data_IF_533388386617
#
_entry.id   IF_533388386617
#
_cell.length_a   1.000
_cell.length_b   1.000
_cell.length_c   1.000
_cell.angle_alpha   90.00
_cell.angle_beta   90.00
_cell.angle_gamma   90.00
#
_symmetry.space_group_name_H-M   'P 1'
#
loop_
_entity.id
_entity.type
_entity.pdbx_description
1 polymer ?
#
# COMPACT_ATOMS: atom_id res chain seq x y z
N UNK A 1 -13.23 -21.00 7.36
CA UNK A 1 -12.27 -21.32 7.10
C UNK A 1 -11.17 -19.91 6.41
N UNK A 2 -9.92 -19.76 7.27
CA UNK A 2 -9.63 -18.14 7.22
C UNK A 2 -8.52 -18.71 6.12
N UNK A 3 -8.39 -17.50 4.66
CA UNK A 3 -7.25 -18.08 3.79
C UNK A 3 -6.18 -17.05 4.58
N UNK A 4 -5.06 -17.70 4.19
CA UNK A 4 -3.48 -17.27 4.09
C UNK A 4 -3.70 -15.91 3.25
N UNK A 5 -4.77 -15.05 3.03
CA UNK A 5 -4.85 -14.07 2.22
C UNK A 5 -5.13 -12.59 2.86
N UNK A 6 -4.59 -11.46 2.34
CA UNK A 6 -5.03 -10.18 2.91
C UNK A 6 -4.75 -9.42 1.90
N UNK A 7 -5.96 -8.27 2.09
CA UNK A 7 -5.64 -7.15 1.05
C UNK A 7 -5.26 -6.11 1.85
N UNK A 8 -3.78 -5.21 1.57
CA UNK A 8 -3.57 -4.17 2.16
C UNK A 8 -4.65 -2.83 1.70
N UNK A 9 -4.73 -1.70 2.11
CA UNK A 9 -5.46 -0.89 1.65
C UNK A 9 -4.58 0.31 2.36
N UNK A 10 -4.44 1.38 1.71
CA UNK A 10 -4.23 3.06 2.46
C UNK A 10 -5.34 3.49 3.85
N UNK A 11 -5.01 4.14 4.89
CA UNK A 11 -5.93 4.68 5.27
C UNK A 11 -6.12 6.04 5.61
N UNK A 12 -6.87 6.56 4.28
CA UNK A 12 -7.04 7.70 3.34
C UNK A 12 -8.17 8.14 4.61
N UNK A 13 -8.17 8.52 5.66
CA UNK A 13 -9.16 8.74 7.13
C UNK A 13 -9.30 10.18 7.25
N UNK A 14 -7.75 10.42 6.54
CA UNK A 14 -7.44 12.01 7.16
C UNK A 14 -7.98 13.00 6.32
N UNK A 15 -7.50 12.09 4.98
CA UNK A 15 -8.07 13.33 3.67
C UNK A 15 -8.36 14.60 3.48
N UNK A 16 -9.85 14.14 4.21
CA UNK A 16 -11.13 15.51 3.85
C UNK A 16 -10.83 16.52 4.66
N UNK A 17 -10.03 16.34 6.11
CA UNK A 17 -9.73 17.39 6.69
C UNK A 17 -8.28 18.53 6.09
N UNK A 18 -7.56 18.00 5.24
CA UNK A 18 -6.23 18.19 4.52
C UNK A 18 -6.62 19.61 3.38
N UNK A 19 -6.23 20.63 3.87
CA UNK A 19 -6.64 21.76 3.24
C UNK A 19 -6.33 22.19 1.45
N UNK A 20 -6.92 21.85 0.75
CA UNK A 20 -6.98 22.14 -0.30
C UNK A 20 -7.07 22.92 -1.23
N UNK A 21 -6.57 23.50 -2.51
CA UNK A 21 -6.91 24.71 -3.11
C UNK A 21 -8.39 24.66 -3.67
N UNK A 22 -9.05 25.78 -3.86
CA UNK A 22 -10.34 25.85 -4.32
C UNK A 22 -10.70 24.93 -6.06
N UNK A 23 -9.75 24.51 -6.79
CA UNK A 23 -9.62 24.24 -8.04
C UNK A 23 -9.42 23.13 -7.66
N UNK A 24 -9.23 22.30 -6.95
CA UNK A 24 -9.26 20.71 -6.43
C UNK A 24 -10.05 20.16 -5.29
N UNK A 25 -10.75 21.24 -5.24
CA UNK A 25 -11.97 21.04 -4.05
C UNK A 25 -12.98 19.69 -4.67
N UNK A 26 -13.90 19.93 -5.88
CA UNK A 26 -14.37 18.62 -5.98
C UNK A 26 -14.15 17.96 -6.46
N UNK A 27 -12.67 17.28 -7.18
CA UNK A 27 -11.79 16.26 -6.98
C UNK A 27 -11.28 15.53 -6.03
N UNK A 28 -11.39 16.49 -4.75
CA UNK A 28 -10.96 15.72 -3.12
C UNK A 28 -12.92 15.62 -2.86
N UNK A 29 -14.27 16.44 -3.07
CA UNK A 29 -15.27 15.64 -2.64
C UNK A 29 -15.73 14.89 -3.15
N UNK A 30 -15.68 14.53 -4.09
CA UNK A 30 -16.18 13.52 -5.26
C UNK A 30 -15.52 12.48 -5.26
N UNK A 31 -14.20 11.94 -4.74
CA UNK A 31 -13.79 10.54 -4.02
C UNK A 31 -14.50 10.20 -3.00
N UNK A 32 -15.35 9.00 -3.32
CA UNK A 32 -16.20 8.02 -2.44
C UNK A 32 -14.94 6.81 -1.40
N UNK A 33 -13.54 7.09 -1.18
CA UNK A 33 -12.63 6.27 -0.72
C UNK A 33 -13.32 5.56 0.39
N UNK A 34 -14.01 5.84 1.11
CA UNK A 34 -14.81 5.73 2.59
C UNK A 34 -15.98 4.34 1.32
N UNK A 35 -16.59 4.48 1.23
CA UNK A 35 -17.28 3.71 0.44
C UNK A 35 -16.89 2.70 0.05
N UNK A 36 -15.82 2.87 -0.88
CA UNK A 36 -15.05 2.23 -1.65
C UNK A 36 -14.25 0.87 0.01
N UNK A 37 -13.91 1.10 0.18
CA UNK A 37 -13.12 0.61 1.71
C UNK A 37 -14.55 -0.25 2.01
N UNK A 38 -15.53 0.27 2.59
CA UNK A 38 -16.77 -0.32 3.01
C UNK A 38 -17.14 -1.71 2.26
N UNK A 39 -16.88 -0.97 1.24
CA UNK A 39 -17.51 -2.58 -0.05
C UNK A 39 -16.16 -3.47 -0.10
N UNK A 40 -15.20 -3.37 -0.40
CA UNK A 40 -13.90 -3.93 -0.05
C UNK A 40 -14.14 -4.67 0.97
N UNK A 41 -14.27 -4.12 2.22
CA UNK A 41 -14.26 -4.50 3.84
C UNK A 41 -15.32 -5.84 3.73
N UNK A 42 -16.65 -5.95 3.28
CA UNK A 42 -17.64 -6.99 3.72
C UNK A 42 -17.75 -7.83 2.55
N UNK A 43 -17.22 -7.44 1.55
CA UNK A 43 -16.69 -8.70 0.51
C UNK A 43 -15.30 -9.23 0.74
N UNK A 44 -14.48 -8.92 1.22
CA UNK A 44 -13.47 -10.05 1.77
C UNK A 44 -13.75 -10.71 3.40
N UNK A 45 -14.61 -9.71 3.76
CA UNK A 45 -14.92 -10.75 5.22
C UNK A 45 -15.64 -11.91 4.90
N UNK A 46 -17.01 -11.81 4.29
CA UNK A 46 -17.37 -12.85 3.46
C UNK A 46 -16.56 -13.88 2.97
N UNK A 47 -15.52 -13.10 2.25
CA UNK A 47 -14.42 -14.79 1.73
C UNK A 47 -13.55 -15.09 2.18
N UNK A 48 -13.47 -14.45 3.94
CA UNK A 48 -12.50 -15.05 4.80
C UNK A 48 -11.00 -14.57 4.26
N UNK A 49 -10.92 -13.52 4.02
CA UNK A 49 -9.63 -12.65 3.57
C UNK A 49 -9.49 -11.07 4.34
N UNK A 50 -8.67 -10.83 5.03
CA UNK A 50 -8.38 -10.13 6.02
C UNK A 50 -8.51 -8.76 4.88
N UNK A 51 -8.50 -7.67 5.43
CA UNK A 51 -8.34 -5.95 5.34
C UNK A 51 -6.93 -5.62 6.22
N UNK A 52 -6.07 -5.21 5.53
CA UNK A 52 -4.70 -4.47 6.87
C UNK A 52 -4.54 -3.11 6.39
N UNK A 53 -5.25 -2.01 7.27
CA UNK A 53 -4.85 -0.82 6.94
C UNK A 53 -3.53 -0.56 7.33
N UNK A 54 -2.26 0.44 5.92
CA UNK A 54 -1.51 0.98 6.33
C UNK A 54 -1.35 2.39 6.29
N UNK A 55 -0.39 3.01 6.78
CA UNK A 55 -0.29 4.47 6.65
C UNK A 55 0.49 5.38 5.22
N UNK A 56 -0.80 5.84 4.54
CA UNK A 56 -0.12 6.66 3.07
C UNK A 56 0.94 7.19 2.82
N UNK A 57 1.59 7.47 4.10
CA UNK A 57 2.80 8.52 3.83
C UNK A 57 3.71 7.31 2.99
N UNK A 58 4.63 8.27 2.10
CA UNK A 58 5.26 7.81 1.33
C UNK A 58 5.59 6.24 0.30
N UNK A 59 4.28 5.80 0.65
CA UNK A 59 3.89 5.00 -0.54
C UNK A 59 4.16 4.70 -1.84
N UNK A 60 3.82 6.41 -2.55
CA UNK A 60 4.33 6.64 -3.58
C UNK A 60 5.96 7.41 -3.79
N UNK A 61 6.29 7.35 -3.06
CA UNK A 61 7.74 7.70 -2.79
C UNK A 61 9.17 7.15 -2.42
N UNK A 62 8.96 6.23 -1.49
CA UNK A 62 9.80 4.94 -1.52
C UNK A 62 10.00 3.92 -2.56
N UNK A 63 11.57 4.32 -2.80
CA UNK A 63 12.15 2.88 -3.62
C UNK A 63 11.62 1.69 -3.32
N UNK A 64 11.21 0.42 -4.04
CA UNK A 64 10.84 -0.97 -3.51
C UNK A 64 12.01 -1.14 -3.28
N UNK A 65 13.25 -1.42 -4.24
CA UNK A 65 14.36 -1.79 -4.22
C UNK A 65 14.97 -1.50 -2.95
N UNK A 66 15.69 -0.39 -2.51
CA UNK A 66 16.59 0.42 -2.41
C UNK A 66 16.12 1.26 -0.92
N UNK A 67 14.86 1.11 -0.83
CA UNK A 67 14.68 1.85 0.39
C UNK A 67 14.63 3.59 0.32
N UNK A 68 15.05 4.14 -0.49
CA UNK A 68 15.27 5.28 -0.98
C UNK A 68 13.91 6.10 -1.02
N UNK A 69 13.76 7.51 -0.12
CA UNK A 69 12.75 8.01 -0.27
C UNK A 69 13.22 9.87 -0.76
N UNK A 70 12.61 10.18 -1.99
CA UNK A 70 12.53 11.24 -2.21
C UNK A 70 11.26 12.00 -3.35
N UNK A 71 10.89 12.94 -3.10
CA UNK A 71 10.34 13.88 -3.73
C UNK A 71 10.39 13.40 -5.44
N UNK A 72 11.87 13.53 -5.45
CA UNK A 72 12.39 13.27 -6.66
C UNK A 72 11.97 12.44 -7.23
N UNK A 73 12.02 11.22 -6.70
CA UNK A 73 11.62 9.91 -7.20
C UNK A 73 9.98 9.39 -8.33
N UNK A 74 9.48 10.76 -7.73
CA UNK A 74 7.96 10.98 -8.70
C UNK A 74 7.65 11.63 -9.20
N UNK A 75 8.44 11.59 -11.01
CA UNK A 75 8.64 12.56 -11.69
C UNK A 75 7.27 12.96 -11.86
N UNK A 76 6.42 11.75 -12.42
CA UNK A 76 5.18 12.40 -12.72
C UNK A 76 4.13 12.21 -11.90
N UNK A 77 2.63 12.38 -12.25
CA UNK A 77 1.65 11.54 -11.50
C UNK A 77 1.73 9.83 -11.98
N UNK A 78 2.04 9.51 -13.29
CA UNK A 78 2.21 7.97 -13.58
C UNK A 78 3.56 7.19 -13.18
N UNK A 79 4.91 8.33 -13.76
CA UNK A 79 6.16 7.66 -13.30
C UNK A 79 6.54 7.94 -12.51
N UNK A 80 7.71 6.46 -11.78
CA UNK A 80 8.20 6.69 -10.74
C UNK A 80 9.92 6.34 -11.62
N UNK A 81 11.23 7.23 -10.70
CA UNK A 81 12.24 6.70 -11.10
C UNK A 81 13.37 7.17 -9.94
N UNK A 82 13.80 5.95 -9.30
CA UNK A 82 14.46 6.56 -8.19
C UNK A 82 15.67 7.19 -8.50
N UNK A 83 16.21 7.93 -7.76
CA UNK A 83 17.17 9.47 -7.87
C UNK A 83 18.47 8.43 -7.28
N UNK A 84 18.38 7.40 -6.33
CA UNK A 84 19.42 6.71 -5.72
C UNK A 84 20.17 5.78 -6.66
N UNK A 85 18.65 4.58 -6.96
CA UNK A 85 19.55 3.50 -7.83
C UNK A 85 18.70 3.02 -9.29
N UNK A 86 17.93 4.08 -9.79
CA UNK A 86 17.69 4.32 -10.71
C UNK A 86 16.30 3.26 -11.37
N UNK A 87 15.62 2.64 -10.09
CA UNK A 87 14.47 1.62 -10.70
C UNK A 87 13.54 2.35 -11.06
N UNK A 88 13.00 1.96 -12.02
CA UNK A 88 11.62 2.73 -12.72
C UNK A 88 10.63 1.71 -12.72
N UNK A 89 9.70 2.25 -12.64
CA UNK A 89 8.30 1.44 -13.08
C UNK A 89 6.73 2.77 -12.74
N UNK A 90 5.87 2.15 -13.13
CA UNK A 90 4.59 2.78 -13.27
C UNK A 90 4.44 3.36 -11.49
N UNK A 91 3.93 4.41 -11.23
CA UNK A 91 4.13 4.91 -9.90
C UNK A 91 3.05 4.33 -9.16
N UNK A 92 1.95 3.94 -9.47
CA UNK A 92 0.47 3.09 -8.72
C UNK A 92 1.49 1.63 -8.72
N UNK A 93 2.09 1.30 -9.37
CA UNK A 93 2.89 -0.29 -9.02
C UNK A 93 3.58 -0.20 -8.14
N UNK A 94 4.28 0.97 -7.96
CA UNK A 94 5.29 0.99 -6.93
C UNK A 94 4.64 1.40 -5.78
N UNK A 95 3.31 2.75 -5.87
CA UNK A 95 2.53 1.88 -4.47
C UNK A 95 2.00 1.10 -3.95
N UNK A 96 1.70 0.48 -5.06
CA UNK A 96 1.17 -1.44 -4.85
C UNK A 96 1.92 -1.43 -3.87
N UNK A 97 2.94 -2.10 -4.45
CA UNK A 97 4.56 -2.55 -3.84
C UNK A 97 4.96 -2.69 -2.62
N UNK A 98 4.61 -0.85 -2.03
CA UNK A 98 4.88 -0.50 -0.93
C UNK A 98 3.88 -0.89 0.20
N UNK A 99 2.42 -0.71 -0.09
CA UNK A 99 1.56 -0.49 0.44
C UNK A 99 1.44 -2.48 0.48
N UNK A 100 1.41 -3.35 0.38
CA UNK A 100 1.47 -4.72 0.13
C UNK A 100 2.90 -5.15 1.22
N UNK A 101 3.97 -4.38 0.68
CA UNK A 101 4.75 -4.52 2.01
C UNK A 101 4.70 -4.45 3.56
N UNK A 102 3.93 -3.05 3.64
CA UNK A 102 3.84 -2.53 4.77
C UNK A 102 2.72 -3.36 5.48
N UNK A 103 1.51 -3.94 4.56
CA UNK A 103 0.37 -4.86 4.79
C UNK A 103 1.04 -5.86 5.79
N UNK A 104 2.03 -6.65 4.95
CA UNK A 104 3.00 -7.84 5.85
C UNK A 104 3.60 -7.40 7.14
N UNK A 105 4.13 -6.52 7.06
CA UNK A 105 4.75 -5.90 9.05
C UNK A 105 3.57 -5.89 9.48
N UNK A 106 2.14 -4.93 9.02
CA UNK A 106 1.60 -4.81 10.02
C UNK A 106 0.39 -6.04 10.65
N UNK A 107 0.60 -7.07 10.01
CA UNK A 107 0.12 -8.33 10.50
C UNK A 107 0.55 -8.96 11.64
N UNK A 108 0.18 -8.77 13.12
CA UNK A 108 0.25 -9.43 14.19
C UNK A 108 1.62 -10.98 13.83
N UNK A 109 2.02 -11.29 14.39
CA UNK A 109 2.83 -12.58 14.66
C UNK A 109 2.16 -13.44 14.95
N UNK A 110 0.94 -13.09 16.14
CA UNK A 110 -0.14 -14.22 16.37
C UNK A 110 -1.52 -14.75 15.16
N UNK A 111 -1.42 -14.29 14.19
CA UNK A 111 -2.30 -14.97 13.18
C UNK A 111 -1.45 -16.01 12.72
N UNK A 112 -0.68 -16.79 13.25
CA UNK A 112 -0.32 -17.92 12.63
C UNK A 112 -1.51 -19.03 13.23
N UNK A 113 -2.62 -19.64 12.09
CA UNK A 113 -3.16 -20.76 12.38
C UNK A 113 -1.65 -21.93 12.64
N UNK A 114 -2.28 -23.26 13.59
CA UNK A 114 -1.14 -24.42 13.66
C UNK A 114 -1.34 -24.65 12.14
N UNK A 115 -0.44 -24.70 11.42
CA UNK A 115 -0.21 -25.52 10.02
C UNK A 115 0.31 -24.52 8.62
N UNK A 116 2.23 -24.32 8.94
CA UNK A 116 2.71 -24.26 7.59
C UNK A 116 3.25 -23.22 7.67
N UNK A 117 4.49 -22.59 7.51
CA UNK A 117 5.12 -23.06 6.77
C UNK A 117 6.50 -22.17 6.33
N UNK A 118 8.03 -22.40 6.71
CA UNK A 118 9.13 -21.56 6.68
C UNK A 118 8.80 -21.20 5.34
N UNK A 119 9.11 -19.95 5.06
CA UNK A 119 9.74 -19.32 4.25
C UNK A 119 10.96 -19.38 4.13
N UNK A 120 12.20 -19.80 2.67
CA UNK A 120 13.38 -19.61 3.16
C UNK A 120 13.63 -18.13 2.18
N UNK A 121 14.70 -18.06 3.23
CA UNK A 121 15.43 -16.41 2.68
C UNK A 121 16.13 -16.39 1.08
N UNK A 122 16.32 -15.74 0.65
CA UNK A 122 17.15 -15.19 -0.70
C UNK A 122 18.42 -15.69 -0.26
N UNK A 123 18.89 -16.53 -0.66
CA UNK A 123 20.74 -17.08 -0.75
C UNK A 123 21.12 -15.30 -1.46
N UNK A 124 22.03 -15.09 -1.12
CA UNK A 124 23.00 -13.78 -1.44
C UNK A 124 23.62 -14.51 -2.31
N UNK A 125 23.34 -13.83 -3.53
CA UNK A 125 24.58 -14.09 -4.89
C UNK A 125 25.70 -13.47 -4.60
N UNK A 126 27.04 -14.16 -4.63
CA UNK A 126 28.40 -13.74 -4.28
C UNK A 126 28.55 -12.44 -5.35
#
# INVERSE_FOLDING_TARGET
>A
QGTCRAIALEDLSGIRKAPVRRSQRSRHSNWSFHQLRQFVSYKAERAGVRVILVDPRNTSRTCPECGHVAKANRRTQRLFSCVSCGYSAPADTVAAVNISARGYVNSPMVSNPPGSGTIPRPLAAG
#
